data_IF_183351155701
#
_entry.id   IF_183351155701
#
_cell.length_a   1.000
_cell.length_b   1.000
_cell.length_c   1.000
_cell.angle_alpha   90.00
_cell.angle_beta   90.00
_cell.angle_gamma   90.00
#
_symmetry.space_group_name_H-M   'P 1'
#
loop_
_entity.id
_entity.type
_entity.pdbx_description
1 polymer ?
#
# COMPACT_ATOMS: atom_id res chain seq x y z
N UNK A 1 -16.12 15.08 5.43
CA UNK A 1 -14.92 16.15 4.59
C UNK A 1 -13.53 14.91 4.20
N UNK A 2 -13.05 14.63 5.89
CA UNK A 2 -11.83 13.35 5.76
C UNK A 2 -12.38 12.14 4.79
N UNK A 3 -12.96 11.45 4.94
CA UNK A 3 -13.51 9.92 3.42
C UNK A 3 -13.13 10.99 2.28
N UNK A 4 -14.13 11.81 2.09
CA UNK A 4 -14.33 12.64 0.43
C UNK A 4 -12.65 12.92 0.15
N UNK A 5 -11.58 13.50 1.04
CA UNK A 5 -10.35 13.79 0.72
C UNK A 5 -9.51 12.08 0.71
N UNK A 6 -9.91 11.42 1.25
CA UNK A 6 -9.34 9.91 1.14
C UNK A 6 -9.71 9.36 -0.10
N UNK A 7 -10.73 9.46 -0.86
CA UNK A 7 -11.19 8.94 -2.11
C UNK A 7 -10.40 9.70 -2.85
N UNK A 8 -10.90 10.72 -2.75
CA UNK A 8 -10.27 12.27 -4.38
C UNK A 8 -8.40 11.43 -4.13
N UNK A 9 -7.95 11.64 -3.18
CA UNK A 9 -6.29 11.34 -3.16
C UNK A 9 -6.23 9.66 -3.72
N UNK A 10 -6.75 8.88 -3.28
CA UNK A 10 -6.71 7.16 -3.41
C UNK A 10 -6.82 7.57 -5.09
N UNK A 11 -8.33 7.47 -5.53
CA UNK A 11 -8.29 7.92 -7.17
C UNK A 11 -7.75 8.55 -7.38
N UNK A 12 -7.25 9.68 -7.58
CA UNK A 12 -6.36 10.24 -8.04
C UNK A 12 -4.56 9.62 -8.43
N UNK A 13 -4.49 9.01 -7.52
CA UNK A 13 -3.16 8.22 -7.39
C UNK A 13 -3.11 7.45 -8.70
N UNK A 14 -4.00 6.97 -9.28
CA UNK A 14 -4.39 5.62 -10.34
C UNK A 14 -3.92 6.47 -11.83
N UNK A 15 -4.65 8.13 -11.82
CA UNK A 15 -4.13 8.78 -12.93
C UNK A 15 -2.73 9.30 -12.93
N UNK A 16 -2.27 9.43 -11.55
CA UNK A 16 -0.76 10.15 -11.55
C UNK A 16 0.03 8.86 -12.33
N UNK A 17 -0.19 7.83 -11.56
CA UNK A 17 0.84 6.47 -11.74
C UNK A 17 0.87 6.52 -13.37
N UNK A 18 -0.52 6.80 -13.92
CA UNK A 18 -0.12 6.65 -15.74
C UNK A 18 0.63 7.70 -15.99
N UNK A 19 0.42 9.29 -15.75
CA UNK A 19 1.13 9.70 -16.30
C UNK A 19 2.55 9.92 -15.64
N UNK A 20 3.34 9.28 -15.22
CA UNK A 20 4.23 8.86 -14.81
C UNK A 20 5.17 7.54 -15.26
N UNK A 21 4.41 6.62 -15.42
CA UNK A 21 4.49 5.82 -16.01
C UNK A 21 5.69 5.53 -17.49
N UNK A 22 4.99 6.27 -18.08
CA UNK A 22 6.23 6.75 -19.17
C UNK A 22 7.23 7.01 -19.07
N UNK A 23 7.31 7.92 -17.78
CA UNK A 23 8.90 8.60 -17.56
C UNK A 23 9.52 7.79 -16.45
N UNK A 24 9.03 7.50 -15.90
CA UNK A 24 9.99 6.46 -14.65
C UNK A 24 9.12 5.17 -14.30
N UNK A 25 10.56 4.31 -14.03
CA UNK A 25 10.00 2.96 -13.97
C UNK A 25 8.80 2.68 -12.62
N UNK A 26 7.93 1.69 -13.01
CA UNK A 26 7.07 1.53 -11.86
C UNK A 26 7.93 1.15 -9.97
N UNK A 27 9.06 0.68 -10.68
CA UNK A 27 10.17 0.43 -9.04
C UNK A 27 10.61 1.72 -8.22
N UNK A 28 10.89 3.08 -9.58
CA UNK A 28 11.73 4.21 -8.66
C UNK A 28 10.01 5.04 -8.22
N UNK A 29 9.16 4.80 -8.85
CA UNK A 29 7.90 5.66 -8.12
C UNK A 29 7.80 4.89 -6.94
N UNK A 30 7.66 3.66 -6.38
CA UNK A 30 7.64 2.76 -5.31
C UNK A 30 8.76 3.28 -4.44
N UNK A 31 9.56 3.82 -4.80
CA UNK A 31 11.23 3.39 -3.62
C UNK A 31 11.13 5.03 -3.57
N UNK A 32 10.74 5.99 -4.35
CA UNK A 32 10.61 7.68 -4.17
C UNK A 32 9.07 7.76 -3.16
N UNK A 33 8.47 7.28 -3.03
CA UNK A 33 7.27 7.11 -2.49
C UNK A 33 6.88 6.51 -0.89
N UNK A 34 7.91 5.72 -1.17
CA UNK A 34 8.03 4.53 0.50
C UNK A 34 9.46 5.49 0.87
N UNK A 35 10.38 5.92 0.56
CA UNK A 35 11.13 7.02 1.39
C UNK A 35 10.51 8.16 1.27
N UNK A 36 9.51 8.88 1.21
CA UNK A 36 8.80 9.78 2.14
C UNK A 36 7.85 9.72 2.62
N UNK A 37 7.37 8.62 2.81
CA UNK A 37 6.68 7.58 3.78
C UNK A 37 7.42 7.84 5.17
N UNK A 38 8.60 7.06 4.69
CA UNK A 38 9.45 6.68 5.98
C UNK A 38 9.98 8.13 6.57
N UNK A 39 10.33 8.85 5.64
CA UNK A 39 11.23 10.18 6.22
C UNK A 39 10.02 11.15 6.90
N UNK A 40 8.65 11.12 6.71
CA UNK A 40 7.53 12.03 6.76
C UNK A 40 7.32 10.62 8.61
N UNK A 41 7.39 9.59 8.53
CA UNK A 41 6.74 8.74 9.91
C UNK A 41 8.14 8.98 10.88
N UNK A 42 9.52 9.21 10.09
CA UNK A 42 10.19 9.81 11.12
C UNK A 42 10.53 11.14 11.73
N UNK A 43 10.29 12.21 11.10
CA UNK A 43 9.42 13.53 10.92
C UNK A 43 8.64 13.28 12.35
N UNK A 44 7.64 12.45 12.42
CA UNK A 44 6.55 12.62 13.26
C UNK A 44 7.20 11.52 14.61
N UNK A 45 7.48 10.55 14.52
CA UNK A 45 7.93 10.14 15.51
C UNK A 45 9.08 11.12 16.30
N UNK A 46 9.66 11.98 15.74
CA UNK A 46 11.03 12.76 16.31
C UNK A 46 10.28 13.78 17.15
N UNK A 47 8.81 14.57 16.55
CA UNK A 47 8.12 15.79 17.01
C UNK A 47 6.95 14.55 18.28
N UNK A 48 6.09 13.45 18.11
CA UNK A 48 5.77 12.78 18.83
C UNK A 48 6.16 11.96 19.45
N UNK A 49 7.04 12.29 21.00
CA UNK A 49 7.87 10.87 21.62
C UNK A 49 6.76 10.08 22.39
N UNK A 50 5.78 10.05 22.38
CA UNK A 50 4.79 9.32 22.96
C UNK A 50 4.63 8.13 22.19
N UNK A 51 4.52 8.20 20.70
CA UNK A 51 4.04 7.23 19.55
C UNK A 51 4.84 6.39 19.35
N UNK A 52 6.00 6.66 19.74
CA UNK A 52 7.55 5.79 19.37
C UNK A 52 6.84 3.83 19.60
N UNK A 53 6.93 3.20 18.40
CA UNK A 53 6.78 2.11 18.44
C UNK A 53 7.70 1.10 19.61
N UNK A 54 7.44 0.56 20.54
CA UNK A 54 7.94 -0.76 21.04
C UNK A 54 7.95 -1.23 20.59
N UNK A 55 8.98 -2.36 19.68
CA UNK A 55 9.03 -3.51 19.06
C UNK A 55 9.83 -4.22 19.60
N UNK A 56 9.45 -5.83 20.23
CA UNK A 56 9.67 -6.75 20.53
C UNK A 56 10.74 -6.92 19.41
N UNK A 57 11.72 -7.22 20.16
CA UNK A 57 13.20 -7.81 19.13
C UNK A 57 13.12 -8.96 18.02
N UNK A 58 12.59 -10.05 18.82
CA UNK A 58 11.81 -11.31 18.94
C UNK A 58 10.95 -11.09 17.30
N UNK A 59 10.11 -10.18 17.36
CA UNK A 59 9.35 -9.93 16.16
C UNK A 59 9.58 -9.24 15.10
N UNK A 60 10.59 -8.70 14.99
CA UNK A 60 11.15 -7.66 14.26
C UNK A 60 11.58 -8.55 13.00
N UNK A 61 12.14 -9.94 12.92
CA UNK A 61 12.20 -10.57 11.35
C UNK A 61 10.86 -11.00 11.34
N UNK A 62 9.49 -11.14 12.13
CA UNK A 62 8.55 -11.35 11.53
C UNK A 62 7.64 -9.93 10.83
N UNK A 63 8.28 -8.90 11.04
CA UNK A 63 7.63 -7.59 11.10
C UNK A 63 8.28 -6.73 9.49
N UNK A 64 9.32 -7.14 9.53
CA UNK A 64 10.16 -7.20 8.15
C UNK A 64 9.65 -8.15 6.98
N UNK A 65 9.58 -9.35 7.39
CA UNK A 65 8.38 -9.97 5.91
C UNK A 65 7.63 -9.64 5.65
N UNK A 66 6.72 -9.14 7.27
CA UNK A 66 5.06 -8.64 6.90
C UNK A 66 4.96 -7.31 6.15
N UNK A 67 6.42 -6.40 5.97
CA UNK A 67 6.45 -5.34 5.50
C UNK A 67 7.27 -5.99 4.07
N UNK A 68 8.10 -6.36 3.96
CA UNK A 68 8.45 -7.19 2.37
C UNK A 68 7.39 -7.91 1.67
N UNK A 69 6.44 -8.33 2.14
CA UNK A 69 5.24 -9.07 1.60
C UNK A 69 3.87 -7.75 1.14
N UNK A 70 4.05 -7.11 2.49
CA UNK A 70 2.94 -6.11 2.28
C UNK A 70 3.07 -4.77 1.39
N UNK A 71 4.35 -4.23 1.53
CA UNK A 71 5.06 -3.30 0.72
C UNK A 71 5.16 -3.42 -0.64
N UNK A 72 6.35 -3.99 -1.31
CA UNK A 72 6.82 -4.72 -2.46
C UNK A 72 5.68 -5.26 -2.80
N UNK A 73 5.73 -6.38 -2.30
CA UNK A 73 4.90 -8.02 -2.94
C UNK A 73 3.43 -7.09 -3.11
N UNK A 74 2.95 -5.86 -2.84
CA UNK A 74 1.37 -6.11 -3.16
C UNK A 74 1.60 -4.73 -4.14
N UNK A 75 2.52 -3.57 -3.89
CA UNK A 75 2.88 -2.37 -4.15
C UNK A 75 3.42 -2.67 -6.39
N UNK A 76 4.44 -3.50 -6.25
CA UNK A 76 5.26 -3.51 -7.26
C UNK A 76 3.75 -3.98 -8.47
N UNK A 77 3.31 -5.30 -8.35
CA UNK A 77 2.47 -6.07 -9.33
C UNK A 77 1.29 -4.57 -9.09
N UNK A 78 0.27 -3.81 -8.25
CA UNK A 78 -0.55 -2.49 -8.77
C UNK A 78 -0.25 -1.73 -9.70
N UNK A 79 1.15 -1.50 -9.45
CA UNK A 79 1.68 -0.16 -10.31
C UNK A 79 2.31 -0.80 -11.54
N UNK A 80 2.98 -1.85 -11.51
CA UNK A 80 3.45 -2.51 -12.72
C UNK A 80 2.18 -2.97 -14.02
N UNK A 81 1.42 -3.23 -13.30
CA UNK A 81 -0.45 -3.56 -13.84
C UNK A 81 -0.75 -2.45 -14.69
N UNK A 82 -0.71 -1.27 -14.13
CA UNK A 82 -0.90 0.10 -15.17
C UNK A 82 0.04 -0.10 -16.05
N UNK A 83 1.16 -0.42 -16.45
CA UNK A 83 1.45 -0.13 -17.63
C UNK A 83 0.67 -0.94 -18.95
N UNK A 84 -0.19 -1.94 -18.66
CA UNK A 84 -1.67 -2.86 -19.38
C UNK A 84 -2.78 -2.17 -19.20
N UNK A 85 -3.11 -2.03 -18.24
CA UNK A 85 -4.43 -1.78 -17.91
C UNK A 85 -4.59 -0.37 -17.62
N UNK A 86 -5.82 0.30 -17.92
CA UNK A 86 -5.92 2.11 -18.00
C UNK A 86 -6.45 2.32 -16.30
N UNK A 87 -6.08 3.61 -15.75
CA UNK A 87 -5.93 3.63 -14.72
C UNK A 87 -7.10 3.24 -13.94
N UNK A 88 -8.80 3.64 -15.26
CA UNK A 88 -9.90 2.85 -14.13
C UNK A 88 -10.32 1.64 -13.76
N UNK A 89 -9.33 0.66 -15.29
CA UNK A 89 -9.36 -0.65 -14.91
C UNK A 89 -8.40 -1.53 -13.77
N UNK A 90 -7.81 -0.75 -13.79
CA UNK A 90 -6.28 -0.66 -12.21
C UNK A 90 -7.35 -0.69 -10.76
N UNK A 91 -8.21 0.80 -10.74
CA UNK A 91 -8.71 0.93 -9.60
C UNK A 91 -9.38 -0.02 -9.77
N UNK A 92 -10.72 -0.66 -10.51
CA UNK A 92 -11.70 -1.38 -10.15
C UNK A 92 -11.24 -2.90 -9.79
N UNK A 93 -10.19 -3.33 -10.28
CA UNK A 93 -9.45 -4.17 -9.56
C UNK A 93 -9.07 -4.28 -8.53
N UNK A 94 -8.23 -3.42 -8.08
CA UNK A 94 -8.01 -2.84 -6.64
C UNK A 94 -9.08 -2.83 -5.85
N UNK A 95 -10.21 -2.45 -5.98
CA UNK A 95 -11.53 -2.28 -5.40
C UNK A 95 -12.20 -3.93 -4.99
N UNK A 96 -11.86 -4.47 -5.85
CA UNK A 96 -12.27 -6.05 -5.50
C UNK A 96 -11.20 -6.74 -4.37
N UNK A 97 -10.49 -5.99 -3.62
CA UNK A 97 -9.37 -6.24 -2.50
C UNK A 97 -10.04 -6.93 -1.45
N UNK A 98 -11.34 -6.48 -1.26
CA UNK A 98 -12.13 -7.30 -0.06
C UNK A 98 -12.90 -7.90 -0.19
N UNK A 99 -13.47 -8.33 -1.30
CA UNK A 99 -13.75 -9.81 -2.05
C UNK A 99 -12.23 -11.02 -1.37
N UNK A 100 -10.93 -10.37 -2.00
CA UNK A 100 -9.87 -11.22 -1.83
C UNK A 100 -9.77 -11.51 -0.39
N UNK A 101 -10.14 -10.42 0.27
CA UNK A 101 -9.66 -10.39 1.66
C UNK A 101 -10.35 -11.37 2.67
N UNK A 102 -11.64 -11.31 2.27
CA UNK A 102 -12.74 -12.39 2.75
C UNK A 102 -13.06 -13.76 2.05
N UNK A 103 -12.41 -14.08 1.12
CA UNK A 103 -11.76 -15.01 1.04
C UNK A 103 -11.13 -16.23 1.27
N UNK A 104 -10.01 -15.22 1.54
CA UNK A 104 -8.31 -15.64 1.92
C UNK A 104 -8.75 -16.05 3.77
N UNK A 105 -9.61 -14.92 4.38
CA UNK A 105 -9.80 -15.24 6.14
C UNK A 105 -10.32 -15.88 5.97
N UNK A 106 -11.81 -16.91 5.15
CA UNK A 106 -12.64 -18.16 5.20
C UNK A 106 -11.61 -19.08 4.92
N UNK A 107 -10.14 -19.29 3.90
CA UNK A 107 -9.51 -20.16 4.08
C UNK A 107 -8.40 -20.24 5.11
N UNK A 108 -7.81 -19.05 5.12
CA UNK A 108 -6.52 -19.22 6.09
C UNK A 108 -6.76 -19.09 7.63
N UNK A 109 -7.82 -18.15 8.06
CA UNK A 109 -8.47 -17.98 9.06
C UNK A 109 -9.36 -18.67 10.38
N UNK A 110 -10.16 -19.56 9.17
CA UNK A 110 -11.22 -20.31 9.13
C UNK A 110 -12.46 -19.88 9.86
N UNK A 111 -12.62 -18.56 9.09
CA UNK A 111 -13.89 -17.68 9.74
C UNK A 111 -14.58 -18.13 9.14
N UNK A 112 -16.10 -18.40 9.16
CA UNK A 112 -17.62 -18.22 8.51
C UNK A 112 -17.73 -16.71 8.31
N UNK A 113 -17.61 -15.82 7.12
CA UNK A 113 -18.79 -14.81 7.22
C UNK A 113 -19.87 -15.73 6.91
N UNK A 114 -20.91 -15.48 7.49
CA UNK A 114 -22.29 -14.88 7.92
C UNK A 114 -22.96 -13.94 7.06
#
# INVERSE_FOLDING_TARGET
MALISSVVLWGGMFVAYAYLLPTVSATEIITIRFVLVSVSFIIVFILVKKTRPKIPREKFSRLVLLAAIGIPGSQLPAIHSQNYLSPSLASVLVTTSPAWAAVLSGWILRERLR
#
